data_IF_837900849308
#
_entry.id   IF_837900849308
#
_cell.length_a   1.000
_cell.length_b   1.000
_cell.length_c   1.000
_cell.angle_alpha   90.00
_cell.angle_beta   90.00
_cell.angle_gamma   90.00
#
_symmetry.space_group_name_H-M   'P 1'
#
loop_
_entity.id
_entity.type
_entity.pdbx_description
1 polymer ?
#
# COMPACT_ATOMS: atom_id res chain seq x y z
N UNK A 1 27.59 -17.48 7.59
CA UNK A 1 28.54 -16.17 7.90
C UNK A 1 28.03 -14.96 7.98
N UNK A 2 27.77 -14.34 6.59
CA UNK A 2 27.00 -13.21 6.84
C UNK A 2 25.88 -12.79 7.51
N UNK A 3 24.97 -13.63 7.06
CA UNK A 3 23.42 -13.17 7.72
C UNK A 3 23.21 -13.11 8.95
N UNK A 4 23.86 -13.50 9.92
CA UNK A 4 23.83 -13.08 11.48
C UNK A 4 24.47 -12.39 12.05
N UNK A 5 25.62 -11.33 10.81
CA UNK A 5 26.45 -10.65 11.88
C UNK A 5 25.31 -9.60 11.27
N UNK A 6 24.91 -9.39 9.96
CA UNK A 6 24.40 -8.59 9.11
C UNK A 6 23.18 -8.15 10.03
N UNK A 7 22.04 -9.33 10.45
CA UNK A 7 21.05 -9.22 12.11
C UNK A 7 21.30 -8.27 12.99
N UNK A 8 22.82 -8.87 13.77
CA UNK A 8 22.52 -8.09 14.57
C UNK A 8 23.38 -6.68 14.70
N UNK A 9 23.97 -6.39 13.22
CA UNK A 9 24.15 -4.76 12.91
C UNK A 9 22.82 -3.92 12.76
N UNK A 10 22.07 -4.73 12.15
CA UNK A 10 20.65 -4.14 12.23
C UNK A 10 20.31 -3.82 13.24
N UNK A 11 20.27 -4.61 13.90
CA UNK A 11 19.26 -4.91 15.71
C UNK A 11 20.13 -3.79 16.37
N UNK A 12 21.43 -3.35 16.26
CA UNK A 12 22.08 -2.29 16.90
C UNK A 12 22.16 -1.17 16.57
N UNK A 13 21.83 -0.89 15.06
CA UNK A 13 21.17 0.17 13.97
C UNK A 13 19.47 0.80 14.46
N UNK A 14 18.81 0.16 15.11
CA UNK A 14 17.48 0.55 15.24
C UNK A 14 17.37 1.06 16.33
N UNK A 15 16.41 2.27 15.73
CA UNK A 15 16.43 3.41 16.45
C UNK A 15 15.95 3.30 17.82
N UNK A 16 16.40 4.05 19.46
CA UNK A 16 16.08 3.80 20.80
C UNK A 16 14.37 3.75 20.79
N UNK A 17 13.71 3.65 21.96
CA UNK A 17 12.73 4.28 22.16
C UNK A 17 12.17 5.45 22.51
N UNK A 18 13.21 5.99 22.67
CA UNK A 18 13.71 7.69 23.33
C UNK A 18 13.66 8.48 22.17
N UNK A 19 13.73 8.14 20.78
CA UNK A 19 14.13 8.65 20.02
C UNK A 19 12.50 8.48 19.07
N UNK A 20 12.05 7.65 18.93
CA UNK A 20 10.65 7.29 18.35
C UNK A 20 10.07 7.70 18.80
N UNK A 21 9.97 8.19 20.41
CA UNK A 21 8.91 8.94 21.09
C UNK A 21 9.38 10.87 21.18
N UNK A 22 10.64 10.98 20.20
CA UNK A 22 10.61 12.56 20.20
C UNK A 22 10.13 12.86 18.83
N UNK A 23 9.97 12.01 18.06
CA UNK A 23 9.63 12.30 16.68
C UNK A 23 7.90 11.88 16.76
N UNK A 24 7.66 11.35 17.62
CA UNK A 24 6.22 11.41 18.01
C UNK A 24 5.77 13.18 18.68
N UNK A 25 6.33 13.17 19.68
CA UNK A 25 6.33 14.92 20.31
C UNK A 25 6.41 15.98 19.30
N UNK A 26 7.20 15.82 18.47
CA UNK A 26 7.49 16.99 17.07
C UNK A 26 6.22 16.87 16.27
N UNK A 27 5.67 16.16 16.14
CA UNK A 27 4.50 15.60 15.23
C UNK A 27 3.09 16.55 15.54
N UNK A 28 2.89 16.50 17.18
CA UNK A 28 1.85 16.73 17.76
C UNK A 28 1.78 18.54 18.34
N UNK A 29 2.94 18.81 18.21
CA UNK A 29 3.12 20.00 18.18
C UNK A 29 2.89 21.02 17.29
N UNK A 30 2.54 20.39 15.52
CA UNK A 30 2.59 20.89 14.44
C UNK A 30 1.21 21.70 13.98
N UNK A 31 0.05 21.45 15.38
CA UNK A 31 -1.01 21.21 14.53
C UNK A 31 -1.73 22.96 14.86
N UNK A 32 -2.26 23.46 13.49
CA UNK A 32 -2.90 24.93 13.57
C UNK A 32 -3.61 24.71 12.77
N UNK A 33 -5.34 24.51 13.62
CA UNK A 33 -6.58 25.09 13.24
C UNK A 33 -7.72 24.70 12.19
N UNK A 34 -8.39 24.02 12.59
CA UNK A 34 -9.68 23.21 12.27
C UNK A 34 -10.56 24.75 11.83
N UNK A 35 -11.60 24.68 10.12
CA UNK A 35 -12.68 25.58 9.75
C UNK A 35 -13.36 24.33 9.37
N UNK A 36 -14.78 24.59 9.62
CA UNK A 36 -15.97 23.79 9.48
C UNK A 36 -16.58 23.69 7.96
N UNK A 37 -17.57 22.81 7.45
CA UNK A 37 -18.75 22.48 7.32
C UNK A 37 -18.72 22.93 5.55
N UNK A 38 -19.05 22.05 5.20
CA UNK A 38 -20.58 22.15 4.07
C UNK A 38 -20.82 20.49 3.95
N UNK A 39 -22.25 20.28 4.08
CA UNK A 39 -23.00 18.74 3.35
C UNK A 39 -23.35 19.46 2.18
N UNK A 40 -23.32 18.42 1.02
CA UNK A 40 -24.11 18.14 -0.37
C UNK A 40 -24.09 16.67 -0.50
N UNK A 41 -25.08 16.43 -0.26
CA UNK A 41 -26.04 14.86 -0.84
C UNK A 41 -26.17 15.27 -2.08
N UNK A 42 -26.12 14.52 -2.94
CA UNK A 42 -26.78 13.82 -4.04
C UNK A 42 -27.01 12.24 -4.03
N UNK A 43 -27.64 11.54 -3.96
CA UNK A 43 -27.78 9.97 -3.80
C UNK A 43 -28.32 9.54 -5.51
N UNK A 44 -28.25 8.20 -6.18
CA UNK A 44 -28.84 7.74 -7.09
C UNK A 44 -27.92 6.78 -7.55
N UNK A 45 -27.89 5.84 -8.31
CA UNK A 45 -29.42 4.75 -8.43
C UNK A 45 -28.68 2.98 -9.13
N UNK A 46 -28.78 1.98 -8.00
CA UNK A 46 -29.93 1.01 -8.26
C UNK A 46 -29.78 -0.24 -9.45
N UNK A 47 -29.65 -0.95 -8.72
CA UNK A 47 -29.67 -2.30 -9.35
C UNK A 47 -29.30 -3.06 -9.99
N UNK A 48 -28.67 -4.24 -10.16
CA UNK A 48 -29.05 -5.59 -10.37
C UNK A 48 -27.80 -7.04 -10.12
N UNK A 49 -28.62 -8.12 -9.32
CA UNK A 49 -28.35 -9.24 -9.50
C UNK A 49 -27.73 -9.68 -7.96
N UNK A 50 -28.88 -10.58 -7.19
CA UNK A 50 -28.72 -11.16 -5.92
C UNK A 50 -27.23 -11.87 -6.16
N UNK A 51 -25.99 -11.95 -5.59
CA UNK A 51 -25.69 -12.46 -4.52
C UNK A 51 -25.41 -11.98 -3.08
N UNK A 52 -26.81 -12.23 -2.17
CA UNK A 52 -25.96 -12.01 -0.53
C UNK A 52 -24.89 -13.12 -0.46
N UNK A 53 -23.77 -12.73 -0.46
CA UNK A 53 -22.44 -13.74 0.66
C UNK A 53 -21.95 -12.77 0.86
N UNK A 54 -22.43 -13.17 2.39
CA UNK A 54 -21.81 -12.72 3.49
C UNK A 54 -21.03 -11.54 3.86
N UNK A 55 -22.10 -10.47 4.77
CA UNK A 55 -22.01 -9.43 5.82
C UNK A 55 -21.04 -10.44 6.87
N UNK A 56 -19.54 -10.46 7.26
CA UNK A 56 -19.00 -11.02 8.31
C UNK A 56 -18.59 -12.31 7.96
N UNK A 57 -17.49 -12.80 7.53
CA UNK A 57 -15.85 -13.15 8.08
C UNK A 57 -14.86 -12.73 6.94
N UNK A 58 -13.79 -11.93 7.44
CA UNK A 58 -12.41 -12.22 7.49
C UNK A 58 -12.33 -13.11 8.74
N UNK A 59 -11.85 -14.36 8.34
CA UNK A 59 -11.57 -15.17 8.92
C UNK A 59 -10.99 -14.56 10.87
N UNK A 60 -11.06 -15.09 11.68
CA UNK A 60 -10.79 -15.05 12.91
C UNK A 60 -9.14 -14.75 12.87
N UNK A 61 -8.63 -15.74 12.34
CA UNK A 61 -7.46 -15.92 12.30
C UNK A 61 -6.65 -14.87 10.73
N UNK A 62 -7.00 -14.83 9.93
CA UNK A 62 -6.79 -13.68 8.61
C UNK A 62 -7.09 -12.01 9.59
N UNK A 63 -8.10 -11.81 10.72
CA UNK A 63 -7.71 -10.42 11.28
C UNK A 63 -6.76 -10.21 12.22
N UNK A 64 -6.78 -11.39 12.75
CA UNK A 64 -4.94 -11.54 13.38
C UNK A 64 -4.21 -11.20 13.11
N UNK A 65 -3.97 -12.00 11.90
CA UNK A 65 -2.63 -11.90 10.99
C UNK A 65 -3.03 -10.47 10.22
N UNK A 66 -3.48 -9.96 10.17
CA UNK A 66 -4.06 -8.39 9.73
C UNK A 66 -3.30 -7.73 10.72
N UNK A 67 -3.65 -7.62 12.16
CA UNK A 67 -2.99 -7.61 13.27
C UNK A 67 -2.32 -7.35 13.15
N UNK A 68 -1.44 -8.15 13.16
CA UNK A 68 0.28 -8.65 13.00
C UNK A 68 1.11 -8.23 12.17
N UNK A 69 0.17 -8.31 11.38
CA UNK A 69 0.96 -7.60 9.53
C UNK A 69 1.66 -5.87 10.14
N UNK A 70 -0.13 -5.46 10.87
CA UNK A 70 -0.02 -3.91 10.35
C UNK A 70 0.34 -3.36 11.66
N UNK A 71 1.09 -4.13 13.11
CA UNK A 71 1.50 -3.65 13.72
C UNK A 71 1.41 -2.10 14.61
N UNK A 72 2.42 -2.01 14.49
CA UNK A 72 2.38 -0.17 14.71
C UNK A 72 1.64 0.83 13.18
N UNK A 73 1.48 0.47 12.20
CA UNK A 73 0.70 1.16 11.60
C UNK A 73 -0.74 1.09 11.37
N UNK A 74 -1.54 0.65 12.13
CA UNK A 74 -2.65 -0.23 12.29
C UNK A 74 -3.42 1.19 12.60
N UNK A 75 -2.96 2.00 13.38
CA UNK A 75 -3.59 3.60 13.69
C UNK A 75 -3.73 4.44 12.50
N UNK A 76 -2.86 3.89 11.06
CA UNK A 76 -2.89 4.41 10.13
C UNK A 76 -3.80 4.11 9.27
N UNK A 77 -4.21 3.13 8.78
CA UNK A 77 -5.05 2.31 8.14
C UNK A 77 -6.40 2.45 8.77
N UNK A 78 -7.19 2.48 7.57
CA UNK A 78 -8.85 2.67 7.30
C UNK A 78 -9.24 1.75 6.72
N UNK A 79 -10.32 1.20 7.72
CA UNK A 79 -11.11 0.41 7.05
C UNK A 79 -11.90 0.77 5.56
N UNK A 80 -11.75 -0.43 4.70
CA UNK A 80 -12.33 0.18 3.58
C UNK A 80 -14.06 -0.88 3.32
N UNK A 81 -15.11 -0.36 3.82
CA UNK A 81 -16.26 -1.26 3.81
C UNK A 81 -16.74 -1.09 2.38
N UNK A 82 -17.41 -2.67 2.15
CA UNK A 82 -18.92 -2.78 1.30
C UNK A 82 -17.57 -3.18 -0.50
N UNK A 83 -16.42 -2.99 -0.65
CA UNK A 83 -16.08 -2.90 -2.13
C UNK A 83 -14.90 -4.19 -1.88
N UNK A 84 -16.17 -5.13 -2.78
CA UNK A 84 -15.64 -6.51 -3.38
C UNK A 84 -16.35 -6.92 -4.65
N UNK A 85 -15.33 -7.53 -5.10
CA UNK A 85 -15.52 -7.96 -6.68
C UNK A 85 -15.36 -9.35 -6.46
N UNK A 86 -16.63 -10.31 -7.29
CA UNK A 86 -16.38 -11.52 -7.40
C UNK A 86 -16.22 -11.87 -9.20
N UNK A 87 -14.79 -13.09 -9.46
CA UNK A 87 -15.29 -13.12 -11.01
C UNK A 87 -14.69 -14.47 -10.85
N UNK A 88 -15.22 -15.34 -12.02
CA UNK A 88 -14.76 -16.59 -12.24
C UNK A 88 -14.80 -17.58 -10.74
N UNK A 89 -15.59 -17.42 -9.42
CA UNK A 89 -15.58 -17.70 -8.19
C UNK A 89 -14.92 -17.28 -7.53
N UNK A 90 -13.85 -16.47 -8.12
CA UNK A 90 -12.94 -15.80 -6.77
C UNK A 90 -13.67 -14.68 -6.36
N UNK A 91 -13.50 -14.46 -5.20
CA UNK A 91 -14.26 -13.62 -4.26
C UNK A 91 -12.68 -12.62 -3.75
N UNK A 92 -12.67 -11.53 -4.22
CA UNK A 92 -11.73 -10.33 -3.66
C UNK A 92 -12.46 -9.19 -3.00
N UNK A 93 -12.21 -8.97 -1.62
CA UNK A 93 -12.36 -7.98 -0.91
C UNK A 93 -11.60 -7.13 -0.08
N UNK A 94 -11.86 -5.98 -0.50
CA UNK A 94 -11.09 -5.13 0.38
C UNK A 94 -11.10 -5.14 2.04
N UNK A 95 -10.21 -5.13 2.69
CA UNK A 95 -10.29 -5.12 3.87
C UNK A 95 -9.45 -3.96 4.56
N UNK A 96 -8.54 -2.89 4.29
CA UNK A 96 -7.98 -1.89 4.76
C UNK A 96 -7.65 -1.25 3.46
N UNK A 97 -7.18 0.03 3.96
CA UNK A 97 -5.93 0.82 3.34
C UNK A 97 -5.20 1.66 3.90
N UNK A 98 -4.12 2.37 3.54
CA UNK A 98 -3.64 3.45 4.04
C UNK A 98 -2.89 3.69 2.91
N UNK A 99 -2.80 5.77 3.12
CA UNK A 99 -2.20 6.30 1.68
C UNK A 99 -1.20 7.02 2.57
N UNK A 100 0.24 7.72 1.88
CA UNK A 100 0.67 8.94 1.97
C UNK A 100 0.71 9.96 0.90
N UNK A 101 1.78 10.71 1.04
CA UNK A 101 2.16 11.15 -0.60
C UNK A 101 3.14 10.91 -1.28
N UNK A 102 3.37 9.12 -0.99
CA UNK A 102 4.35 8.53 -2.12
C UNK A 102 3.54 7.41 -2.03
N UNK A 103 3.42 6.67 -1.05
CA UNK A 103 2.79 5.50 -1.38
C UNK A 103 1.46 5.12 -0.76
N UNK A 104 0.66 4.02 -1.61
CA UNK A 104 -0.36 3.60 -1.40
C UNK A 104 -0.39 1.86 -0.73
N UNK A 105 -0.53 1.15 -0.01
CA UNK A 105 -0.98 0.12 0.58
C UNK A 105 -2.59 -0.23 0.63
N UNK A 106 -2.62 -1.62 0.47
CA UNK A 106 -4.24 -1.67 0.35
C UNK A 106 -4.23 -3.71 0.71
N UNK A 107 -4.68 -3.60 1.96
CA UNK A 107 -5.20 -5.12 2.40
C UNK A 107 -6.27 -5.83 1.66
N UNK A 108 -6.10 -6.59 1.28
CA UNK A 108 -7.09 -7.46 0.50
C UNK A 108 -7.26 -9.43 0.60
N UNK A 109 -8.20 -9.28 1.28
CA UNK A 109 -8.90 -10.94 1.24
C UNK A 109 -8.79 -11.55 -0.33
N UNK A 110 -8.80 -12.67 -0.36
CA UNK A 110 -8.83 -13.52 -1.79
C UNK A 110 -9.24 -14.89 -1.36
N UNK A 111 -10.71 -15.72 -1.91
CA UNK A 111 -11.47 -16.58 -1.62
C UNK A 111 -11.82 -16.93 -2.94
N UNK A 112 -11.54 -18.28 -2.97
CA UNK A 112 -12.26 -19.41 -3.93
C UNK A 112 -13.12 -20.00 -3.53
N UNK A 113 -14.45 -19.41 -3.84
CA UNK A 113 -15.58 -19.83 -3.59
C UNK A 113 -16.11 -21.37 -4.24
N UNK A 114 -15.08 -21.59 -5.32
CA UNK A 114 -15.85 -22.90 -6.16
C UNK A 114 -15.56 -23.98 -5.19
N UNK A 115 -14.87 -24.19 -4.47
CA UNK A 115 -14.23 -24.81 -4.06
C UNK A 115 -12.99 -26.08 -4.21
N UNK A 116 -12.58 -25.15 -5.65
CA UNK A 116 -11.72 -26.02 -5.97
C UNK A 116 -10.32 -25.61 -5.97
N UNK A 117 -9.90 -24.83 -4.47
CA UNK A 117 -8.52 -25.12 -3.76
C UNK A 117 -7.54 -24.58 -4.95
N UNK A 118 -8.23 -23.57 -5.67
CA UNK A 118 -7.36 -22.81 -6.71
C UNK A 118 -6.25 -21.82 -6.23
N UNK A 119 -5.85 -21.23 -5.07
CA UNK A 119 -4.97 -20.51 -4.24
C UNK A 119 -3.96 -20.89 -3.63
N UNK A 120 -3.05 -20.21 -3.23
CA UNK A 120 -2.02 -20.60 -2.62
C UNK A 120 -0.97 -19.82 -1.64
N UNK A 121 -0.64 -20.11 -0.68
CA UNK A 121 0.64 -19.28 -0.23
C UNK A 121 1.56 -18.56 -1.26
N UNK A 122 2.00 -18.98 -2.28
CA UNK A 122 2.50 -17.95 -3.44
C UNK A 122 2.20 -17.34 -4.22
N UNK A 123 0.52 -17.47 -4.12
CA UNK A 123 0.20 -16.63 -4.88
C UNK A 123 0.65 -15.10 -5.04
N UNK A 124 0.61 -14.19 -6.24
CA UNK A 124 1.31 -12.88 -6.60
C UNK A 124 0.35 -12.25 -8.15
N UNK A 125 -0.15 -11.19 -7.50
CA UNK A 125 -1.12 -10.76 -8.09
C UNK A 125 -0.74 -9.50 -8.84
N UNK A 126 -1.42 -9.24 -10.60
CA UNK A 126 -1.19 -8.10 -11.67
C UNK A 126 -2.12 -6.80 -10.84
N UNK A 127 -1.81 -5.85 -11.03
CA UNK A 127 -2.80 -5.06 -10.12
C UNK A 127 -2.75 -3.62 -10.63
N UNK A 128 -3.24 -2.31 -10.08
CA UNK A 128 -2.87 -1.12 -10.47
C UNK A 128 -3.98 -0.50 -9.14
N UNK A 129 -2.91 0.79 -8.95
CA UNK A 129 -3.99 1.51 -7.94
C UNK A 129 -2.95 2.85 -8.15
N UNK A 130 -3.91 3.51 -8.73
CA UNK A 130 -4.45 4.98 -9.18
C UNK A 130 -5.62 5.73 -8.89
N UNK A 131 -5.14 7.16 -9.36
CA UNK A 131 -6.43 7.98 -9.27
C UNK A 131 -8.03 7.61 -10.05
N UNK A 132 -8.90 7.82 -9.35
CA UNK A 132 -10.05 7.55 -10.57
C UNK A 132 -10.23 8.57 -11.62
N UNK A 133 -9.08 9.63 -11.46
CA UNK A 133 -9.08 10.62 -12.83
C UNK A 133 -8.23 10.16 -14.00
N UNK A 134 -7.33 9.44 -13.22
CA UNK A 134 -6.29 9.09 -14.43
C UNK A 134 -6.49 8.11 -14.80
N UNK A 135 -7.20 7.21 -14.60
CA UNK A 135 -8.16 5.65 -14.63
C UNK A 135 -8.78 5.81 -16.19
N UNK A 136 -9.51 7.20 -16.01
CA UNK A 136 -10.23 7.85 -17.46
C UNK A 136 -9.37 7.89 -18.75
N UNK A 137 -8.41 8.59 -18.25
CA UNK A 137 -7.79 9.57 -19.49
C UNK A 137 -6.70 8.36 -19.91
N UNK A 138 -6.79 7.16 -19.25
CA UNK A 138 -5.56 6.17 -20.02
C UNK A 138 -4.31 6.44 -20.16
N UNK A 139 -3.63 6.73 -18.83
CA UNK A 139 -2.53 7.08 -18.83
C UNK A 139 -1.72 6.17 -19.28
N UNK A 140 -0.88 6.12 -20.38
CA UNK A 140 0.53 5.93 -20.36
C UNK A 140 1.58 6.33 -20.15
N UNK A 141 1.89 6.01 -19.37
CA UNK A 141 3.95 6.85 -18.73
C UNK A 141 4.21 6.82 -17.59
N UNK A 142 3.14 6.07 -16.07
CA UNK A 142 3.59 6.03 -15.18
C UNK A 142 4.00 4.23 -14.96
N UNK A 143 5.70 4.50 -15.01
CA UNK A 143 6.10 3.13 -14.69
C UNK A 143 6.02 3.33 -12.75
N UNK A 144 4.65 2.39 -12.28
CA UNK A 144 4.73 2.37 -10.79
C UNK A 144 4.86 0.82 -11.18
N UNK A 145 5.71 0.67 -9.53
CA UNK A 145 5.74 -0.81 -9.38
C UNK A 145 4.71 -1.13 -8.64
N UNK A 146 4.03 -2.10 -9.44
CA UNK A 146 2.82 -2.51 -9.01
C UNK A 146 2.25 -4.12 -8.88
N UNK A 147 2.11 -4.61 -7.78
CA UNK A 147 2.43 -6.13 -7.52
C UNK A 147 1.78 -5.99 -6.19
N UNK A 148 1.12 -7.32 -6.38
CA UNK A 148 0.56 -7.72 -4.65
C UNK A 148 1.04 -8.67 -4.91
N UNK A 149 1.57 -9.04 -3.33
CA UNK A 149 1.93 -10.42 -2.76
C UNK A 149 0.94 -10.88 -1.58
N UNK A 150 0.53 -12.85 -1.62
CA UNK A 150 0.01 -13.14 -0.74
C UNK A 150 1.18 -12.53 0.88
N UNK A 151 0.39 -12.41 1.86
CA UNK A 151 1.56 -12.12 3.11
C UNK A 151 0.57 -12.76 4.13
N UNK A 152 -0.33 -13.87 4.22
CA UNK A 152 -0.67 -14.37 4.86
C UNK A 152 -1.84 -15.13 4.31
N UNK A 153 -1.68 -16.79 4.78
CA UNK A 153 -2.54 -17.90 4.22
C UNK A 153 -3.41 -18.95 5.16
N UNK A 154 -4.44 -18.66 5.22
CA UNK A 154 -5.61 -19.65 5.78
C UNK A 154 -5.58 -20.68 5.24
N UNK A 155 -5.07 -21.85 5.68
CA UNK A 155 -5.10 -22.86 5.02
C UNK A 155 -6.47 -23.79 5.28
N UNK A 156 -7.14 -23.49 6.10
CA UNK A 156 -7.94 -23.78 6.94
C UNK A 156 -9.43 -23.44 6.06
N UNK A 157 -9.47 -22.40 5.67
CA UNK A 157 -10.69 -21.29 4.74
C UNK A 157 -10.18 -21.08 3.70
N UNK A 158 -8.41 -21.48 2.86
CA UNK A 158 -8.17 -21.89 1.67
C UNK A 158 -8.29 -20.12 1.40
N UNK A 159 -8.29 -19.28 2.08
CA UNK A 159 -8.06 -18.07 2.03
C UNK A 159 -7.03 -16.83 2.33
N UNK A 160 -6.41 -16.39 1.13
CA UNK A 160 -5.06 -15.40 1.04
C UNK A 160 -5.74 -13.83 1.67
N UNK A 161 -5.00 -13.71 2.26
CA UNK A 161 -4.00 -12.22 2.78
C UNK A 161 -3.54 -11.66 1.80
N UNK A 162 -3.62 -10.13 0.45
CA UNK A 162 -2.95 -9.56 -0.09
C UNK A 162 -2.39 -8.16 0.42
N UNK A 163 -1.40 -8.12 0.17
CA UNK A 163 -1.05 -6.98 0.20
C UNK A 163 -0.41 -6.18 -0.70
N UNK A 164 -1.22 -5.20 -1.65
CA UNK A 164 -0.76 -4.52 -2.86
C UNK A 164 -0.68 -3.07 -2.49
N UNK A 165 0.16 -2.98 -3.21
CA UNK A 165 1.07 -1.44 -3.36
C UNK A 165 1.35 -0.54 -4.54
N UNK A 166 1.22 0.78 -4.33
CA UNK A 166 1.59 1.65 -5.79
C UNK A 166 2.32 2.56 -4.93
N UNK A 167 3.39 3.06 -5.70
CA UNK A 167 4.32 3.58 -5.30
C UNK A 167 4.43 4.74 -6.85
N UNK A 168 4.88 6.05 -6.17
CA UNK A 168 4.78 6.86 -6.95
C UNK A 168 4.28 7.44 -8.00
N UNK A 169 2.63 7.27 -7.74
CA UNK A 169 1.62 7.72 -7.86
C UNK A 169 1.39 8.99 -8.45
N UNK A 170 2.21 9.96 -7.96
CA UNK A 170 2.20 11.24 -7.72
C UNK A 170 2.67 12.34 -8.85
N UNK A 171 2.35 12.63 -9.41
CA UNK A 171 2.97 13.95 -10.99
C UNK A 171 2.92 15.43 -9.86
N UNK A 172 4.04 15.07 -8.63
CA UNK A 172 4.48 16.49 -8.59
C UNK A 172 3.07 17.11 -7.80
N UNK A 173 2.19 17.10 -7.98
CA UNK A 173 1.20 17.38 -6.87
C UNK A 173 1.19 16.94 -5.61
N UNK A 174 2.24 17.31 -5.21
CA UNK A 174 2.42 17.11 -3.63
C UNK A 174 1.03 16.92 -2.63
N UNK A 175 0.40 15.90 -2.58
CA UNK A 175 -0.75 16.39 -1.54
C UNK A 175 -0.59 15.72 0.06
N UNK A 176 -1.00 16.57 0.47
CA UNK A 176 0.11 16.15 2.02
C UNK A 176 -1.55 16.75 2.68
N UNK A 177 -2.26 15.46 3.09
CA UNK A 177 -3.37 15.46 3.68
C UNK A 177 -4.88 15.37 2.68
N UNK A 178 -6.04 15.00 3.13
CA UNK A 178 -7.37 14.87 2.64
C UNK A 178 -7.43 13.72 2.08
N UNK A 179 -8.97 13.58 1.39
CA UNK A 179 -9.57 12.53 0.92
C UNK A 179 -9.60 12.57 -0.38
N UNK A 180 -9.17 11.35 -1.23
CA UNK A 180 -8.94 10.81 -2.62
C UNK A 180 -9.61 9.96 -2.87
N UNK A 181 -10.19 10.19 -4.23
CA UNK A 181 -10.84 8.95 -5.29
C UNK A 181 -9.80 8.19 -5.73
N UNK A 182 -9.60 7.07 -5.12
CA UNK A 182 -8.42 6.19 -5.80
C UNK A 182 -9.10 4.78 -7.02
N UNK A 183 -8.63 4.30 -7.31
CA UNK A 183 -9.45 2.47 -8.19
C UNK A 183 -8.12 1.58 -7.85
N UNK A 184 -8.56 0.83 -7.25
CA UNK A 184 -7.64 -0.87 -7.74
C UNK A 184 -8.08 -1.42 -8.52
N UNK A 185 -7.40 -1.45 -9.56
CA UNK A 185 -7.61 -2.47 -10.58
C UNK A 185 -6.56 -3.50 -10.68
N UNK A 186 -7.26 -4.75 -10.98
CA UNK A 186 -6.81 -6.42 -10.61
C UNK A 186 -7.17 -6.72 -11.54
N UNK A 187 -5.60 -7.34 -12.80
CA UNK A 187 -6.14 -7.77 -14.08
C UNK A 187 -6.16 -9.33 -13.82
N UNK A 188 -5.54 -10.03 -12.91
CA UNK A 188 -5.14 -11.50 -12.60
C UNK A 188 -4.36 -11.84 -11.36
N UNK A 189 -4.66 -12.86 -11.14
CA UNK A 189 -3.74 -13.51 -9.99
C UNK A 189 -3.10 -14.62 -10.63
N UNK A 190 -1.65 -15.04 -9.94
CA UNK A 190 -1.00 -16.26 -10.44
C UNK A 190 -0.97 -16.87 -8.91
N UNK A 191 -1.58 -17.90 -9.19
CA UNK A 191 -1.69 -18.68 -7.80
C UNK A 191 -0.56 -19.39 -6.92
N UNK A 192 0.40 -19.78 -8.37
CA UNK A 192 1.99 -20.24 -7.60
C UNK A 192 3.13 -18.97 -8.08
N UNK A 193 2.39 -18.35 -8.55
CA UNK A 193 3.63 -16.97 -8.96
C UNK A 193 3.98 -17.33 -10.47
N UNK A 194 3.05 -18.26 -11.18
CA UNK A 194 3.63 -18.26 -12.40
C UNK A 194 2.60 -17.90 -13.89
N UNK A 195 3.25 -17.55 -14.66
CA UNK A 195 2.05 -16.86 -15.64
C UNK A 195 1.45 -18.11 -16.54
N UNK A 196 1.72 -19.67 -15.75
CA UNK A 196 0.95 -20.39 -17.02
C UNK A 196 -0.12 -20.64 -15.96
N UNK A 197 -0.71 -20.33 -15.09
CA UNK A 197 -2.05 -20.34 -14.29
C UNK A 197 -2.18 -19.81 -13.45
N UNK A 198 -2.24 -18.61 -14.60
CA UNK A 198 -3.14 -17.21 -14.41
C UNK A 198 -4.36 -17.71 -14.00
N UNK A 199 -5.34 -16.69 -13.10
CA UNK A 199 -6.34 -16.75 -13.22
C UNK A 199 -6.84 -15.20 -13.60
N UNK A 200 -7.67 -15.04 -14.59
CA UNK A 200 -7.92 -13.69 -15.14
C UNK A 200 -9.18 -13.40 -14.39
N UNK A 201 -9.53 -12.15 -13.62
CA UNK A 201 -9.97 -11.35 -12.45
C UNK A 201 -10.60 -10.25 -12.99
N UNK A 202 -10.15 -9.88 -14.03
CA UNK A 202 -10.24 -8.31 -14.37
C UNK A 202 -11.53 -7.60 -14.01
N UNK A 203 -10.84 -6.62 -12.63
CA UNK A 203 -11.51 -6.33 -11.79
C UNK A 203 -11.54 -4.66 -11.37
N UNK A 204 -12.07 -3.55 -10.86
CA UNK A 204 -12.15 -2.43 -10.35
C UNK A 204 -12.78 -2.59 -9.21
N UNK A 205 -12.15 -1.77 -8.11
CA UNK A 205 -12.61 -1.57 -7.03
C UNK A 205 -12.53 0.20 -6.48
N UNK A 206 -13.47 0.97 -6.12
CA UNK A 206 -13.22 2.33 -5.72
C UNK A 206 -12.51 1.94 -4.95
N UNK A 207 -11.88 3.00 -4.08
CA UNK A 207 -11.32 3.35 -3.20
C UNK A 207 -11.21 4.49 -2.41
N UNK A 208 -11.77 4.95 -1.16
CA UNK A 208 -12.20 6.60 -0.59
C UNK A 208 -10.62 6.36 0.37
N UNK A 209 -9.76 7.46 -0.11
CA UNK A 209 -8.48 6.95 1.04
C UNK A 209 -8.21 8.38 1.62
N UNK A 210 -8.10 8.60 3.23
CA UNK A 210 -7.51 9.94 3.49
C UNK A 210 -6.00 9.80 3.30
N UNK A 211 -5.06 10.51 2.76
CA UNK A 211 -3.94 10.69 2.59
C UNK A 211 -3.28 10.94 4.02
N UNK A 212 -2.39 10.38 4.41
CA UNK A 212 -1.82 10.90 5.49
C UNK A 212 -0.53 12.09 5.00
N UNK A 213 -1.02 13.24 5.84
CA UNK A 213 -0.12 14.03 5.84
C UNK A 213 1.75 13.71 5.63
N UNK A 214 2.63 14.15 4.42
CA UNK A 214 3.77 14.25 4.50
C UNK A 214 4.75 15.34 4.54
N UNK A 215 5.70 15.43 4.89
CA UNK A 215 6.63 16.45 5.03
C UNK A 215 7.52 16.52 3.69
N UNK A 216 7.49 17.22 2.80
CA UNK A 216 8.33 17.24 2.10
C UNK A 216 9.70 17.87 1.83
N UNK A 217 10.99 17.62 1.95
CA UNK A 217 12.37 18.17 1.61
C UNK A 217 12.53 18.10 0.27
N UNK A 218 12.65 19.87 -0.21
CA UNK A 218 13.60 19.32 -1.69
C UNK A 218 15.18 18.96 -1.45
N UNK A 219 15.73 18.01 -1.93
CA UNK A 219 16.79 17.69 -2.00
C UNK A 219 17.70 18.10 -3.34
N UNK A 220 19.30 18.20 -3.46
CA UNK A 220 19.75 18.45 -4.20
C UNK A 220 21.45 17.60 -4.01
N UNK A 221 21.55 17.68 -5.40
CA UNK A 221 23.38 17.09 -5.74
C UNK A 221 23.05 15.31 -6.37
N UNK A 222 24.10 14.75 -6.44
CA UNK A 222 23.99 13.34 -6.97
C UNK A 222 24.29 12.09 -6.16
N UNK A 223 24.03 10.52 -5.85
CA UNK A 223 24.68 9.89 -5.43
C UNK A 223 24.81 8.98 -6.34
N UNK A 224 26.45 8.85 -6.67
CA UNK A 224 26.80 7.83 -7.94
C UNK A 224 26.09 8.13 -9.43
N UNK A 225 25.04 7.49 -9.64
CA UNK A 225 24.53 8.14 -11.09
C UNK A 225 22.91 8.59 -10.49
N UNK A 226 22.61 8.74 -9.73
CA UNK A 226 21.37 9.26 -9.33
C UNK A 226 21.08 10.60 -8.67
N UNK A 227 20.06 11.21 -9.37
CA UNK A 227 20.18 12.63 -8.95
C UNK A 227 18.96 13.03 -8.21
N UNK A 228 18.94 12.77 -6.84
CA UNK A 228 18.32 13.52 -6.17
C UNK A 228 17.25 14.15 -6.16
N UNK A 229 15.59 14.08 -5.84
CA UNK A 229 14.64 15.78 -6.00
C UNK A 229 14.02 15.49 -4.68
N UNK A 230 13.55 14.41 -3.77
CA UNK A 230 12.65 15.09 -2.71
C UNK A 230 12.42 13.73 -1.65
N UNK A 231 12.41 13.86 -0.72
CA UNK A 231 12.44 13.08 0.44
C UNK A 231 11.04 13.55 1.07
N UNK A 232 10.20 12.68 1.12
CA UNK A 232 9.03 12.49 1.56
C UNK A 232 9.03 11.54 2.95
N UNK A 233 8.74 12.60 4.54
CA UNK A 233 8.25 11.77 5.63
C UNK A 233 6.93 11.91 6.00
N UNK A 234 6.65 10.57 6.34
CA UNK A 234 4.93 10.49 7.01
C UNK A 234 5.11 9.46 7.99
N UNK A 235 4.20 9.03 8.74
CA UNK A 235 3.85 8.04 9.73
C UNK A 235 4.11 6.95 9.01
N UNK A 236 4.06 6.99 7.95
CA UNK A 236 4.25 5.01 6.83
C UNK A 236 6.05 5.06 6.80
N UNK A 237 6.42 5.55 7.02
CA UNK A 237 8.37 5.34 6.59
C UNK A 237 8.55 7.35 5.68
N UNK A 238 9.96 7.07 5.45
CA UNK A 238 10.64 8.18 4.20
C UNK A 238 10.41 7.35 2.74
N UNK A 239 10.01 8.21 2.18
CA UNK A 239 9.94 7.96 0.42
C UNK A 239 10.85 8.80 0.07
N UNK A 240 11.72 8.44 -1.19
CA UNK A 240 13.01 9.31 -1.93
C UNK A 240 12.67 9.07 -3.30
N UNK A 241 12.17 9.98 -4.11
CA UNK A 241 11.90 10.38 -5.20
C UNK A 241 13.13 10.89 -5.92
N UNK A 242 13.94 10.08 -6.65
CA UNK A 242 15.15 10.62 -7.67
C UNK A 242 14.87 10.51 -8.65
N UNK A 243 15.81 10.99 -9.77
CA UNK A 243 15.63 10.62 -11.46
C UNK A 243 17.01 9.99 -11.51
N UNK A 244 17.26 9.21 -12.39
CA UNK A 244 17.80 7.83 -12.62
C UNK A 244 18.19 8.23 -14.57
N UNK A 245 19.28 8.54 -15.15
CA UNK A 245 19.51 8.71 -17.00
C UNK A 245 20.33 7.29 -17.66
N UNK A 246 20.34 6.65 -16.76
CA UNK A 246 21.23 5.11 -17.41
C UNK A 246 20.75 4.05 -16.10
N UNK A 247 20.04 2.88 -16.39
CA UNK A 247 20.14 1.39 -15.35
C UNK A 247 21.56 1.52 -15.28
N UNK A 248 21.61 1.22 -13.58
CA UNK A 248 22.56 1.45 -13.11
C UNK A 248 22.42 0.48 -11.75
N UNK A 249 23.38 -0.31 -11.39
CA UNK A 249 22.88 -1.19 -10.07
C UNK A 249 22.56 -0.45 -9.35
N UNK A 250 22.59 0.59 -9.04
CA UNK A 250 21.89 1.48 -7.51
C UNK A 250 20.46 1.58 -7.60
N UNK A 251 19.75 0.88 -8.59
CA UNK A 251 18.61 0.80 -8.60
C UNK A 251 17.80 -0.45 -7.68
N UNK A 252 19.27 -1.33 -7.40
CA UNK A 252 18.72 -2.65 -6.66
C UNK A 252 19.98 -2.10 -4.65
N UNK A 253 19.75 -1.04 -4.87
CA UNK A 253 20.76 -0.18 -3.94
C UNK A 253 19.77 0.11 -2.59
N UNK A 254 19.77 -0.70 -1.56
CA UNK A 254 19.07 0.20 -0.49
C UNK A 254 19.80 1.46 -0.13
N UNK A 255 18.83 2.45 -0.27
CA UNK A 255 19.25 3.62 0.40
C UNK A 255 18.82 4.33 1.86
N UNK A 256 20.05 4.81 2.08
CA UNK A 256 19.84 5.33 3.58
C UNK A 256 20.07 6.70 3.65
N UNK A 257 19.13 7.20 4.45
CA UNK A 257 18.94 8.71 4.96
C UNK A 257 19.15 8.66 6.37
N UNK A 258 20.79 9.49 6.48
CA UNK A 258 20.90 9.88 7.70
C UNK A 258 20.42 11.24 8.35
N UNK A 259 19.44 11.49 9.05
CA UNK A 259 19.19 12.72 9.74
C UNK A 259 20.23 13.59 10.95
N UNK A 260 20.09 14.20 11.00
CA UNK A 260 21.25 15.63 11.49
C UNK A 260 20.82 15.09 13.19
N UNK A 261 20.01 14.26 13.40
CA UNK A 261 19.86 13.93 15.02
C UNK A 261 20.43 11.84 14.78
N UNK A 262 21.51 11.56 14.12
CA UNK A 262 22.15 10.57 14.16
C UNK A 262 20.92 9.42 13.66
N UNK A 263 19.63 9.52 13.69
CA UNK A 263 18.39 8.42 12.85
C UNK A 263 19.34 8.34 12.14
N UNK A 264 18.47 7.42 11.54
CA UNK A 264 19.10 6.59 9.86
C UNK A 264 17.84 5.90 9.51
N UNK A 265 17.28 6.43 8.36
CA UNK A 265 15.79 5.81 7.85
C UNK A 265 16.09 5.22 6.48
N UNK A 266 15.01 4.18 6.13
CA UNK A 266 15.38 3.02 5.03
C UNK A 266 14.34 3.51 4.06
N UNK A 267 14.01 4.46 2.67
CA UNK A 267 13.02 4.73 2.38
C UNK A 267 13.05 3.51 0.66
#
# INVERSE_FOLDING_TARGET
>A
MFETEYRKEMEEMGPSRAEMERLKRVLREGGRRTRPVRRGVLAAAVLCGVLAISALAVSPGLREQLSGLLGGYAAYTQPVEDTVCVVDGIELRVLSAMADSATVKVYAQVRDLTGQDRLSPDLAVSCVIQRAEEAKEGHEGASTTHGGKCVAFDETTGTALLELSAWGAYDGRSWSGGREEMVLRVFSLYPRGYASDALEVECTLPLELEILPSRVVALSGTVGTVRLKELYLSELGPSLLFEQEAESVLQYQPFAVYLADGTVCFP
#
